data_IF_226150311140
#
_entry.id   IF_226150311140
#
_cell.length_a   1.000
_cell.length_b   1.000
_cell.length_c   1.000
_cell.angle_alpha   90.00
_cell.angle_beta   90.00
_cell.angle_gamma   90.00
#
_symmetry.space_group_name_H-M   'P 1'
#
loop_
_entity.id
_entity.type
_entity.pdbx_description
1 polymer ?
#
# COMPACT_ATOMS: atom_id res chain seq x y z
N UNK A 1 -6.00 -33.67 -1.32
CA UNK A 1 -5.96 -32.71 -0.71
C UNK A 1 -6.94 -33.10 0.65
N UNK A 2 -6.41 -32.24 1.37
CA UNK A 2 -6.39 -32.41 2.72
C UNK A 2 -7.63 -31.13 3.64
N UNK A 3 -8.83 -31.07 3.04
CA UNK A 3 -9.40 -30.05 3.37
C UNK A 3 -10.27 -29.88 4.77
N UNK A 4 -10.41 -31.07 5.25
CA UNK A 4 -10.34 -31.16 6.80
C UNK A 4 -9.86 -29.96 7.69
N UNK A 5 -8.42 -30.66 7.19
CA UNK A 5 -7.02 -29.27 7.88
C UNK A 5 -6.96 -27.94 7.18
N UNK A 6 -7.15 -28.17 6.03
CA UNK A 6 -7.03 -27.25 5.41
C UNK A 6 -7.82 -25.53 6.05
N UNK A 7 -6.70 -24.34 6.29
CA UNK A 7 -7.51 -23.38 6.89
C UNK A 7 -8.20 -22.77 6.01
N UNK A 8 -8.49 -22.91 3.87
CA UNK A 8 -9.42 -22.50 3.02
C UNK A 8 -10.10 -23.29 2.87
N UNK A 9 -11.04 -24.45 3.86
CA UNK A 9 -11.67 -24.97 4.05
C UNK A 9 -12.88 -24.87 4.05
N UNK A 10 -14.31 -24.91 3.15
CA UNK A 10 -15.40 -24.15 3.48
C UNK A 10 -15.79 -22.80 2.29
N UNK A 11 -14.79 -22.29 1.86
CA UNK A 11 -14.72 -20.83 1.35
C UNK A 11 -13.34 -21.08 0.24
N UNK A 12 -12.85 -21.87 -0.28
CA UNK A 12 -12.18 -22.53 -0.90
C UNK A 12 -13.12 -22.61 -2.62
N UNK A 13 -11.87 -21.93 -3.49
CA UNK A 13 -12.29 -21.86 -5.27
C UNK A 13 -12.53 -23.38 -5.98
N UNK A 14 -11.71 -23.97 -5.14
CA UNK A 14 -11.62 -25.24 -5.66
C UNK A 14 -12.69 -26.33 -4.71
N UNK A 15 -12.87 -26.24 -3.87
CA UNK A 15 -13.83 -26.47 -3.55
C UNK A 15 -15.83 -26.34 -3.95
N UNK A 16 -15.45 -24.96 -4.53
CA UNK A 16 -16.76 -24.60 -5.13
C UNK A 16 -17.01 -25.34 -6.28
N UNK A 17 -15.79 -25.57 -7.57
CA UNK A 17 -15.86 -25.86 -8.56
C UNK A 17 -15.95 -27.40 -8.55
N UNK A 18 -15.45 -28.09 -7.60
CA UNK A 18 -15.70 -29.68 -7.25
C UNK A 18 -17.29 -30.06 -7.14
N UNK A 19 -17.93 -29.28 -6.67
CA UNK A 19 -19.80 -28.86 -6.07
C UNK A 19 -20.41 -28.64 -7.26
N UNK A 20 -20.07 -27.63 -7.87
CA UNK A 20 -20.69 -27.61 -9.37
C UNK A 20 -20.29 -28.47 -10.37
N UNK A 21 -19.31 -29.22 -10.18
CA UNK A 21 -19.20 -30.53 -11.10
C UNK A 21 -19.41 -31.42 -10.79
N UNK A 22 -20.13 -31.47 -9.69
CA UNK A 22 -20.85 -32.94 -9.06
C UNK A 22 -20.06 -33.98 -9.34
N UNK A 23 -18.62 -33.63 -8.40
CA UNK A 23 -17.34 -34.88 -8.38
C UNK A 23 -17.57 -35.08 -6.95
N UNK A 24 -18.15 -36.31 -7.17
CA UNK A 24 -17.99 -36.87 -5.47
C UNK A 24 -16.89 -37.85 -5.66
N UNK A 25 -16.34 -38.59 -6.63
CA UNK A 25 -15.48 -39.81 -5.93
C UNK A 25 -13.95 -39.65 -6.82
N UNK A 26 -13.17 -40.01 -6.60
CA UNK A 26 -11.86 -39.97 -6.60
C UNK A 26 -11.70 -40.55 -8.30
N UNK A 27 -10.75 -40.83 -9.19
CA UNK A 27 -11.26 -41.20 -10.54
C UNK A 27 -9.48 -41.51 -10.83
N UNK A 28 -8.28 -40.60 -9.97
CA UNK A 28 -6.83 -40.88 -10.25
C UNK A 28 -6.56 -41.69 -9.24
N UNK A 29 -5.96 -42.42 -9.72
CA UNK A 29 -5.44 -43.76 -9.01
C UNK A 29 -3.81 -44.29 -9.25
N UNK A 30 -3.30 -43.32 -9.78
CA UNK A 30 -1.64 -43.42 -9.61
C UNK A 30 -1.06 -42.46 -8.54
N UNK A 31 0.17 -43.09 -8.31
CA UNK A 31 1.02 -42.45 -6.49
C UNK A 31 0.73 -40.59 -6.55
N UNK A 32 0.33 -40.27 -5.47
CA UNK A 32 0.37 -39.03 -5.29
C UNK A 32 1.83 -38.30 -4.77
N UNK A 33 2.37 -37.28 -5.46
CA UNK A 33 3.43 -36.64 -5.38
C UNK A 33 3.67 -35.88 -3.92
N UNK A 34 4.00 -35.82 -3.48
CA UNK A 34 4.63 -35.41 -2.02
C UNK A 34 5.60 -33.80 -2.02
N UNK A 35 5.33 -32.69 -2.16
CA UNK A 35 6.46 -31.47 -1.91
C UNK A 35 6.53 -31.33 -0.99
N UNK A 36 7.76 -30.44 -0.69
CA UNK A 36 8.34 -29.94 0.93
C UNK A 36 7.27 -28.51 0.76
N UNK A 37 7.08 -28.25 2.17
CA UNK A 37 6.60 -26.92 2.46
C UNK A 37 8.29 -25.89 2.60
N UNK A 38 7.79 -24.66 1.98
CA UNK A 38 9.12 -23.80 2.72
C UNK A 38 8.23 -22.72 3.67
N UNK A 39 9.65 -22.03 4.92
CA UNK A 39 9.49 -21.42 5.23
C UNK A 39 9.33 -19.75 4.42
N UNK A 40 7.60 -19.02 4.68
CA UNK A 40 8.16 -18.21 3.54
C UNK A 40 7.91 -16.43 4.36
N UNK A 41 8.73 -16.84 5.62
CA UNK A 41 8.31 -15.41 6.92
C UNK A 41 7.29 -15.77 7.76
N UNK A 42 7.00 -14.07 8.49
CA UNK A 42 5.83 -14.20 9.51
C UNK A 42 4.19 -14.42 9.09
N UNK A 43 4.29 -14.18 7.73
CA UNK A 43 2.47 -14.04 7.43
C UNK A 43 2.18 -15.08 7.08
N UNK A 44 2.98 -15.94 6.03
CA UNK A 44 2.07 -16.84 4.90
C UNK A 44 2.64 -18.10 5.40
N UNK A 45 2.00 -19.26 5.53
CA UNK A 45 2.02 -20.30 5.12
C UNK A 45 1.99 -20.83 4.10
N UNK A 46 2.49 -21.92 4.22
CA UNK A 46 3.42 -22.95 2.65
C UNK A 46 2.82 -24.05 2.55
N UNK A 47 1.53 -25.08 1.96
CA UNK A 47 1.18 -26.31 2.09
C UNK A 47 1.36 -26.60 0.23
N UNK A 48 2.05 -26.83 -0.45
CA UNK A 48 2.66 -27.09 -1.37
C UNK A 48 1.75 -28.26 -2.24
N UNK A 49 1.58 -29.22 -1.40
CA UNK A 49 0.59 -30.14 -1.76
C UNK A 49 -1.16 -30.04 -1.92
N UNK A 50 -1.34 -28.54 -2.38
CA UNK A 50 -2.23 -28.28 -2.35
C UNK A 50 -2.43 -27.72 -3.28
N UNK A 51 -1.67 -27.14 -4.36
CA UNK A 51 -1.17 -26.87 -5.26
C UNK A 51 -1.79 -27.33 -6.53
N UNK A 52 -2.43 -26.18 -7.79
CA UNK A 52 -3.27 -27.26 -8.86
C UNK A 52 -2.51 -26.64 -9.99
N UNK A 53 -1.54 -26.10 -10.04
CA UNK A 53 -0.48 -25.52 -11.05
C UNK A 53 -0.95 -24.40 -11.99
N UNK A 54 -1.90 -23.37 -11.46
CA UNK A 54 -2.90 -22.59 -11.73
C UNK A 54 -1.78 -21.48 -12.05
N UNK A 55 -0.90 -21.26 -11.59
CA UNK A 55 -0.20 -19.73 -12.23
C UNK A 55 -0.26 -18.82 -11.41
N UNK A 56 -1.48 -18.58 -10.82
CA UNK A 56 -2.09 -16.96 -10.55
C UNK A 56 -1.29 -16.52 -9.79
N UNK A 57 -0.51 -17.13 -8.69
CA UNK A 57 0.11 -16.71 -7.59
C UNK A 57 1.98 -16.36 -8.49
N UNK A 58 2.29 -16.67 -8.93
CA UNK A 58 3.52 -16.24 -9.85
C UNK A 58 3.11 -14.87 -10.67
N UNK A 59 1.94 -14.69 -11.38
CA UNK A 59 1.65 -14.07 -12.68
C UNK A 59 1.41 -12.89 -11.03
N UNK A 60 0.52 -13.06 -10.46
CA UNK A 60 0.38 -11.62 -9.29
C UNK A 60 1.83 -11.30 -8.78
N UNK A 61 2.50 -11.94 -7.87
CA UNK A 61 3.07 -11.83 -7.12
C UNK A 61 4.80 -10.80 -8.11
N UNK A 62 4.89 -11.57 -9.64
CA UNK A 62 6.38 -11.42 -9.75
C UNK A 62 5.35 -9.82 -10.95
N UNK A 63 4.40 -10.57 -11.70
CA UNK A 63 4.14 -9.99 -13.30
C UNK A 63 3.43 -8.54 -12.50
N UNK A 64 2.84 -8.33 -11.53
CA UNK A 64 1.97 -7.35 -11.29
C UNK A 64 2.14 -6.77 -9.92
N UNK A 65 3.22 -7.06 -8.55
CA UNK A 65 3.14 -6.61 -7.44
C UNK A 65 4.86 -6.22 -7.89
N UNK A 66 5.35 -6.61 -8.69
CA UNK A 66 7.00 -6.78 -8.37
C UNK A 66 8.02 -7.49 -7.76
N UNK A 67 7.60 -8.33 -7.31
CA UNK A 67 8.49 -9.14 -6.17
C UNK A 67 8.79 -10.15 -6.77
N UNK A 68 10.18 -10.13 -6.65
CA UNK A 68 11.57 -10.86 -7.33
C UNK A 68 11.93 -12.59 -7.06
N UNK A 69 11.66 -12.60 -5.59
CA UNK A 69 12.32 -13.99 -4.42
C UNK A 69 11.40 -14.88 -4.63
N UNK A 70 9.92 -14.54 -5.77
CA UNK A 70 9.38 -16.22 -5.42
C UNK A 70 9.06 -16.59 -7.13
N UNK A 71 8.79 -17.63 -7.83
CA UNK A 71 8.79 -18.09 -8.52
C UNK A 71 8.43 -19.54 -8.95
N UNK A 72 8.45 -20.03 -10.11
CA UNK A 72 8.19 -21.45 -10.65
C UNK A 72 9.51 -22.54 -10.66
N UNK A 73 9.99 -23.31 -10.27
CA UNK A 73 11.06 -23.87 -10.07
C UNK A 73 10.06 -25.56 -11.00
N UNK A 74 11.35 -26.26 -11.80
CA UNK A 74 11.14 -27.57 -11.92
C UNK A 74 10.01 -27.55 -13.67
N UNK A 75 9.97 -28.65 -13.80
CA UNK A 75 9.26 -28.56 -15.19
C UNK A 75 8.38 -29.58 -14.99
N UNK A 76 7.02 -29.56 -16.13
CA UNK A 76 6.40 -30.21 -16.44
C UNK A 76 5.39 -30.58 -15.33
N UNK A 77 5.47 -31.75 -14.97
CA UNK A 77 4.37 -32.64 -13.80
C UNK A 77 5.41 -32.34 -12.20
N UNK A 78 6.62 -32.05 -12.52
CA UNK A 78 7.37 -31.79 -11.17
C UNK A 78 7.67 -29.83 -10.73
N UNK A 79 6.93 -29.14 -11.25
CA UNK A 79 6.86 -27.74 -10.76
C UNK A 79 6.41 -27.38 -9.38
N UNK A 80 7.30 -26.77 -9.08
CA UNK A 80 7.17 -25.59 -7.52
C UNK A 80 7.15 -24.36 -7.49
N UNK A 81 5.86 -23.81 -6.68
CA UNK A 81 5.91 -22.50 -6.74
C UNK A 81 6.40 -22.21 -5.09
N UNK A 82 6.77 -21.38 -4.88
CA UNK A 82 7.94 -21.33 -3.75
C UNK A 82 8.98 -19.88 -4.43
N UNK A 83 9.92 -19.91 -3.32
CA UNK A 83 11.33 -18.70 -3.18
C UNK A 83 12.68 -19.92 -3.99
N UNK A 84 13.64 -19.38 -3.95
CA UNK A 84 14.71 -20.55 -3.81
C UNK A 84 15.39 -21.46 -3.12
N UNK A 85 15.32 -20.47 -2.23
CA UNK A 85 15.55 -20.81 -0.79
C UNK A 85 14.42 -20.63 0.61
N UNK A 86 14.60 -20.83 1.96
CA UNK A 86 13.47 -20.44 2.84
C UNK A 86 13.44 -19.05 3.31
N UNK A 87 12.80 -18.57 3.82
CA UNK A 87 12.70 -17.01 3.79
C UNK A 87 11.61 -16.14 3.68
N UNK A 88 11.76 -15.08 3.96
CA UNK A 88 10.73 -14.20 4.07
C UNK A 88 10.46 -13.76 2.86
N UNK A 89 9.07 -13.23 2.27
CA UNK A 89 8.78 -13.07 1.08
C UNK A 89 8.94 -11.52 1.32
N UNK A 90 9.59 -10.59 0.58
CA UNK A 90 9.98 -9.19 0.92
C UNK A 90 8.86 -8.21 -0.07
N UNK A 91 7.96 -8.90 -0.92
CA UNK A 91 7.08 -7.36 -1.51
C UNK A 91 6.06 -7.67 -0.15
N UNK A 92 5.91 -6.27 -0.10
CA UNK A 92 5.08 -5.58 0.51
C UNK A 92 3.61 -5.65 0.23
N UNK A 93 3.22 -6.34 -0.97
CA UNK A 93 1.78 -7.11 -0.98
C UNK A 93 2.12 -8.81 -1.06
N UNK A 94 2.89 -9.36 -0.68
CA UNK A 94 3.01 -10.46 -0.36
C UNK A 94 2.08 -11.51 0.31
N UNK A 95 0.82 -11.07 1.14
CA UNK A 95 0.07 -11.44 1.98
C UNK A 95 -1.45 -11.65 0.79
N UNK A 96 -1.40 -10.51 -0.55
CA UNK A 96 -2.09 -11.44 -1.43
C UNK A 96 -2.03 -12.38 -1.92
N UNK A 97 -0.86 -13.70 -2.06
CA UNK A 97 -1.06 -14.93 -2.01
C UNK A 97 -2.01 -15.51 -1.85
N UNK A 98 -2.65 -15.05 -0.64
CA UNK A 98 -3.77 -15.78 0.34
C UNK A 98 -4.84 -16.04 -0.35
N UNK A 99 -5.21 -14.72 -1.04
CA UNK A 99 -6.40 -14.32 -1.52
C UNK A 99 -6.32 -15.07 -3.25
N UNK A 100 -5.67 -14.63 -3.77
CA UNK A 100 -5.30 -14.87 -4.98
C UNK A 100 -4.75 -16.61 -5.54
N UNK A 101 -4.35 -17.00 -4.40
CA UNK A 101 -4.34 -18.70 -4.55
C UNK A 101 -5.81 -19.04 -4.50
N UNK A 102 -6.05 -20.17 -5.48
CA UNK A 102 -7.52 -20.72 -5.51
C UNK A 102 -7.78 -21.50 -4.69
N UNK A 103 -6.52 -22.08 -3.70
CA UNK A 103 -6.54 -22.94 -2.81
C UNK A 103 -5.97 -23.07 -1.50
N UNK A 104 -5.52 -23.95 -0.55
CA UNK A 104 -5.02 -23.80 0.86
C UNK A 104 -3.69 -23.68 0.60
N UNK A 105 -2.78 -23.41 -0.33
CA UNK A 105 -1.45 -23.60 -0.97
C UNK A 105 -0.46 -22.54 0.14
N UNK A 106 -0.78 -21.35 0.03
CA UNK A 106 -0.76 -19.98 0.60
C UNK A 106 -1.90 -19.39 1.93
N UNK A 107 -1.58 -19.77 2.77
CA UNK A 107 -2.37 -19.27 4.14
C UNK A 107 -2.01 -18.06 5.25
N UNK A 108 -3.02 -17.40 5.99
CA UNK A 108 -2.15 -16.75 6.57
C UNK A 108 -1.99 -17.20 8.31
N UNK A 109 -0.84 -17.15 8.64
CA UNK A 109 -0.36 -17.79 9.86
C UNK A 109 -0.92 -16.92 11.03
N UNK A 110 -1.24 -15.43 10.54
CA UNK A 110 -2.23 -14.63 11.82
C UNK A 110 -3.24 -15.31 12.32
N UNK A 111 -4.23 -15.80 11.05
CA UNK A 111 -5.32 -16.04 11.11
C UNK A 111 -5.33 -17.93 11.67
N UNK A 112 -4.12 -18.73 11.35
CA UNK A 112 -4.41 -19.68 11.81
C UNK A 112 -3.84 -19.90 13.25
N UNK A 113 -3.27 -18.95 14.22
CA UNK A 113 -3.13 -18.65 15.20
C UNK A 113 -4.43 -18.38 16.16
N UNK A 114 -5.31 -18.09 15.80
CA UNK A 114 -6.43 -18.23 16.02
C UNK A 114 -7.84 -18.60 15.39
N UNK A 115 -7.52 -19.92 14.61
CA UNK A 115 -8.18 -20.00 13.75
C UNK A 115 -10.07 -20.12 13.92
N UNK A 116 -11.16 -20.22 13.09
CA UNK A 116 -11.82 -20.35 13.18
C UNK A 116 -12.50 -20.76 11.48
N UNK A 117 -13.55 -20.80 11.05
CA UNK A 117 -13.79 -21.06 9.60
C UNK A 117 -14.42 -19.31 8.76
N UNK A 118 -13.87 -19.03 8.29
CA UNK A 118 -14.58 -18.08 6.96
C UNK A 118 -16.18 -17.39 7.58
N UNK A 119 -16.94 -18.69 6.93
CA UNK A 119 -18.37 -18.16 7.14
C UNK A 119 -18.88 -18.46 8.70
N UNK A 120 -18.14 -18.80 9.85
CA UNK A 120 -18.29 -18.34 11.40
C UNK A 120 -18.06 -16.97 11.58
N UNK A 121 -17.17 -16.27 10.57
CA UNK A 121 -16.83 -14.91 11.74
C UNK A 121 -17.84 -13.66 11.16
N UNK A 122 -17.96 -12.89 11.51
CA UNK A 122 -18.65 -11.38 11.66
C UNK A 122 -17.60 -10.62 10.39
N UNK A 123 -18.19 -10.05 8.96
CA UNK A 123 -17.40 -9.22 8.74
C UNK A 123 -18.10 -7.74 8.39
N UNK A 124 -17.26 -6.97 8.60
CA UNK A 124 -17.75 -5.30 8.50
C UNK A 124 -17.38 -4.30 7.68
N UNK A 125 -17.80 -3.41 7.04
CA UNK A 125 -16.59 -2.65 5.68
C UNK A 125 -16.18 -1.55 6.74
N UNK A 126 -14.31 -1.74 7.01
CA UNK A 126 -14.03 -0.69 7.21
C UNK A 126 -12.77 0.16 6.25
N UNK A 127 -12.21 1.03 6.99
CA UNK A 127 -10.93 1.41 6.05
C UNK A 127 -10.00 1.41 6.62
N UNK A 128 -8.59 1.47 6.00
CA UNK A 128 -7.54 0.94 6.44
C UNK A 128 -6.60 2.12 7.06
N UNK A 129 -6.04 1.98 8.35
CA UNK A 129 -5.53 3.51 9.32
C UNK A 129 -3.90 3.13 8.49
N UNK A 130 -3.29 2.49 8.52
CA UNK A 130 -2.48 1.77 7.78
C UNK A 130 -1.37 3.60 7.12
N UNK A 131 -1.95 3.87 6.44
CA UNK A 131 -1.30 4.93 5.62
C UNK A 131 -2.92 5.84 4.99
N UNK A 132 -2.18 7.03 4.32
CA UNK A 132 -3.32 8.22 3.54
C UNK A 132 -3.95 7.48 2.48
N UNK A 133 -3.42 6.61 2.18
CA UNK A 133 -4.28 5.83 1.08
C UNK A 133 -5.69 5.24 1.47
N UNK A 134 -6.06 4.86 2.06
CA UNK A 134 -7.47 4.76 3.25
C UNK A 134 -7.89 3.81 2.34
N UNK A 135 -7.25 2.12 2.26
CA UNK A 135 -7.42 1.57 1.39
C UNK A 135 -8.84 0.87 2.14
N UNK A 136 -9.85 0.02 1.67
CA UNK A 136 -11.03 -0.56 1.86
C UNK A 136 -10.80 -2.10 2.50
N UNK A 137 -11.22 -2.44 3.34
CA UNK A 137 -10.90 -3.79 3.94
C UNK A 137 -12.55 -4.09 4.90
N UNK A 138 -12.10 -5.51 5.00
CA UNK A 138 -13.18 -6.41 5.73
C UNK A 138 -12.64 -6.86 6.79
N UNK A 139 -12.38 -6.01 7.66
CA UNK A 139 -12.34 -7.49 8.84
C UNK A 139 -12.77 -7.89 9.55
N UNK A 140 -12.63 -9.54 9.58
CA UNK A 140 -13.48 -10.42 10.19
C UNK A 140 -12.91 -10.51 12.08
N UNK A 141 -13.91 -10.62 12.23
CA UNK A 141 -14.44 -10.76 13.89
C UNK A 141 -15.08 -12.29 14.04
N UNK A 142 -14.58 -12.89 15.31
CA UNK A 142 -15.13 -13.67 16.33
C UNK A 142 -14.86 -13.38 17.65
N UNK A 143 -15.14 -13.87 18.55
CA UNK A 143 -15.28 -14.17 20.39
C UNK A 143 -14.70 -12.60 20.39
N UNK A 144 -15.15 -11.67 20.35
CA UNK A 144 -14.72 -10.22 20.56
C UNK A 144 -12.98 -9.89 20.47
N UNK A 145 -12.49 -10.88 18.87
CA UNK A 145 -11.12 -10.65 18.43
C UNK A 145 -11.48 -10.17 16.74
N UNK A 146 -10.26 -9.71 16.02
CA UNK A 146 -10.13 -9.61 15.01
C UNK A 146 -9.65 -10.84 14.50
N UNK A 147 -9.78 -11.70 13.90
CA UNK A 147 -9.40 -13.06 13.20
C UNK A 147 -8.64 -12.85 11.72
N UNK A 148 -9.38 -12.18 11.11
CA UNK A 148 -8.47 -11.64 9.56
C UNK A 148 -8.62 -10.44 9.34
N UNK A 149 -7.89 -10.21 8.30
CA UNK A 149 -8.61 -8.75 7.79
C UNK A 149 -8.11 -9.20 6.23
N UNK A 150 -9.51 -9.13 5.13
CA UNK A 150 -9.08 -8.94 3.95
C UNK A 150 -9.73 -8.03 3.07
N UNK A 151 -8.98 -8.08 1.66
CA UNK A 151 -9.31 -6.79 0.81
C UNK A 151 -10.86 -6.69 0.51
N UNK A 152 -11.42 -5.33 0.86
CA UNK A 152 -12.87 -5.26 0.12
C UNK A 152 -11.96 -4.29 -0.97
N UNK A 153 -13.31 -4.87 -2.48
CA UNK A 153 -12.74 -3.78 -3.15
C UNK A 153 -13.38 -2.67 -3.80
N UNK A 154 -12.85 -2.14 -4.37
CA UNK A 154 -12.89 -0.07 -4.46
C UNK A 154 -12.22 -0.49 -5.67
N UNK A 155 -12.70 -0.29 -6.68
CA UNK A 155 -12.04 0.21 -8.20
C UNK A 155 -11.26 1.66 -8.16
N UNK A 156 -11.29 2.30 -7.53
CA UNK A 156 -10.86 4.13 -7.41
C UNK A 156 -10.03 3.90 -6.54
N UNK A 157 -9.50 2.82 -5.48
CA UNK A 157 -8.51 2.92 -4.35
C UNK A 157 -7.45 1.90 -4.49
N UNK A 158 -8.36 0.98 -3.89
CA UNK A 158 -6.99 -0.32 -3.60
C UNK A 158 -7.52 -1.69 -4.75
N UNK A 159 -8.59 -1.50 -5.27
CA UNK A 159 -9.27 -2.44 -5.85
C UNK A 159 -9.01 -3.93 -5.28
N UNK A 160 -8.41 -5.24 -6.07
CA UNK A 160 -8.38 -6.60 -5.38
C UNK A 160 -7.58 -6.49 -4.59
N UNK A 161 -6.30 -4.99 -3.86
CA UNK A 161 -5.05 -5.96 -3.46
C UNK A 161 -5.05 -4.79 -1.96
N UNK A 162 -4.73 -5.60 -1.17
CA UNK A 162 -4.26 -4.86 0.11
C UNK A 162 -2.59 -5.41 0.62
N UNK A 163 -2.43 -4.42 1.24
CA UNK A 163 -0.54 -4.34 1.37
C UNK A 163 -0.31 -5.23 2.69
N UNK A 164 0.79 -5.62 2.49
CA UNK A 164 0.70 -6.84 4.31
C UNK A 164 0.87 -5.50 5.81
N UNK A 165 1.09 -4.54 5.49
CA UNK A 165 0.62 -3.23 6.69
C UNK A 165 -0.66 -3.96 6.88
N UNK A 166 -1.54 -3.25 6.25
CA UNK A 166 -3.20 -3.13 5.83
C UNK A 166 -3.67 -4.48 6.64
N UNK A 167 -3.29 -5.51 5.91
CA UNK A 167 -3.55 -6.92 6.38
C UNK A 167 -3.17 -7.31 7.76
N UNK A 168 -1.59 -7.55 8.30
CA UNK A 168 -1.21 -8.37 9.01
C UNK A 168 -0.78 -7.14 10.94
N UNK A 169 -0.82 -5.97 9.98
CA UNK A 169 -0.67 -4.82 11.09
C UNK A 169 -1.90 -4.42 12.37
N UNK A 170 -2.69 -5.48 12.15
CA UNK A 170 -3.63 -4.80 13.31
C UNK A 170 -3.74 -5.73 14.42
N UNK A 171 -2.74 -6.51 14.72
CA UNK A 171 -2.72 -7.21 15.99
C UNK A 171 -2.37 -6.00 17.51
N UNK A 172 -2.49 -5.04 17.33
CA UNK A 172 -2.60 -3.88 18.30
C UNK A 172 -4.03 -4.13 18.56
N UNK A 173 -4.85 -4.41 17.50
CA UNK A 173 -6.38 -4.46 18.12
C UNK A 173 -6.83 -5.81 19.49
N UNK A 174 -5.93 -6.66 19.33
CA UNK A 174 -6.29 -8.23 20.23
C UNK A 174 -5.68 -7.65 21.34
N UNK A 175 -4.95 -6.80 21.26
CA UNK A 175 -4.04 -6.91 22.91
C UNK A 175 -5.03 -7.56 23.56
N UNK A 176 -4.14 -7.50 25.32
CA UNK A 176 -4.86 -7.73 25.97
C UNK A 176 -5.02 -6.34 27.18
N UNK A 177 -4.12 -5.78 26.97
CA UNK A 177 -3.81 -4.56 28.15
C UNK A 177 -4.33 -2.95 27.25
N UNK A 178 -5.17 -4.04 26.28
CA UNK A 178 -5.93 -2.44 25.42
C UNK A 178 -6.66 -2.16 26.11
N UNK A 179 -7.38 -1.05 26.85
CA UNK A 179 -8.87 -0.33 27.53
C UNK A 179 -9.62 -0.79 27.06
N UNK A 180 -10.94 -1.09 27.45
CA UNK A 180 -11.93 -1.76 26.30
C UNK A 180 -13.28 -1.42 27.53
N UNK A 181 -13.00 -0.69 28.22
CA UNK A 181 -14.01 0.00 29.59
C UNK A 181 -13.21 1.13 29.98
N UNK A 182 -14.31 1.97 30.06
CA UNK A 182 -13.80 3.57 30.71
C UNK A 182 -13.14 2.72 32.60
N UNK A 183 -11.95 3.32 32.80
CA UNK A 183 -11.20 3.35 33.78
C UNK A 183 -10.77 4.30 35.11
N UNK A 184 -11.51 4.44 36.37
CA UNK A 184 -11.03 4.98 37.19
C UNK A 184 -9.50 4.80 37.65
N UNK A 185 -8.45 6.03 37.86
CA UNK A 185 -7.35 5.60 38.59
C UNK A 185 -7.24 6.76 39.83
N UNK A 186 -7.77 5.92 40.96
CA UNK A 186 -7.32 6.26 42.84
C UNK A 186 -6.06 5.93 42.78
N UNK A 187 -4.81 7.03 43.04
CA UNK A 187 -3.63 6.45 43.43
C UNK A 187 -2.92 5.33 42.47
N UNK A 188 -2.46 4.09 42.98
CA UNK A 188 -2.26 3.18 42.42
C UNK A 188 -3.31 2.52 41.82
N UNK A 189 -4.81 2.36 42.58
CA UNK A 189 -5.88 1.34 41.71
C UNK A 189 -6.79 1.80 40.46
N UNK A 190 -6.34 0.85 39.91
CA UNK A 190 -7.35 1.05 38.78
C UNK A 190 -8.73 0.46 38.47
N UNK A 191 -9.57 1.10 38.54
CA UNK A 191 -11.41 0.43 38.84
C UNK A 191 -11.70 1.29 37.14
N UNK A 192 -12.52 -0.54 37.10
CA UNK A 192 -13.40 -0.81 36.12
C UNK A 192 -15.08 0.13 36.01
N UNK A 193 -15.35 0.76 35.47
CA UNK A 193 -16.20 1.93 36.17
C UNK A 193 -17.60 1.92 34.77
N UNK A 194 -18.84 1.94 34.25
CA UNK A 194 -20.05 1.81 33.55
C UNK A 194 -19.21 3.55 32.53
N UNK A 195 -19.99 3.61 31.29
CA UNK A 195 -20.00 4.87 30.61
C UNK A 195 -20.38 6.00 31.23
N UNK A 196 -21.45 5.46 31.36
CA UNK A 196 -22.68 6.63 32.46
C UNK A 196 -21.71 7.33 33.03
N UNK A 197 -21.37 6.09 34.08
CA UNK A 197 -20.50 6.95 35.37
C UNK A 197 -19.39 7.66 34.83
N UNK A 198 -18.63 6.95 34.13
CA UNK A 198 -17.11 7.64 33.25
C UNK A 198 -17.76 9.53 32.59
N UNK A 199 -18.92 9.50 32.10
CA UNK A 199 -19.33 10.41 31.61
C UNK A 199 -19.70 11.79 33.06
N UNK A 200 -20.40 10.97 33.86
CA UNK A 200 -20.89 12.37 34.40
C UNK A 200 -19.47 12.50 35.53
N UNK A 201 -18.86 11.61 35.42
CA UNK A 201 -17.46 12.38 36.43
C UNK A 201 -16.35 13.32 35.48
N UNK A 202 -16.62 13.02 33.58
CA UNK A 202 -15.73 14.10 33.36
C UNK A 202 -16.64 15.40 33.36
N UNK A 203 -18.10 15.52 33.02
CA UNK A 203 -18.88 16.42 33.07
C UNK A 203 -18.67 17.31 34.11
N UNK A 204 -18.63 16.52 35.57
CA UNK A 204 -18.38 16.82 36.59
C UNK A 204 -17.30 17.86 36.51
N UNK A 205 -16.04 17.06 36.42
CA UNK A 205 -14.47 17.44 36.27
C UNK A 205 -14.20 18.04 35.60
N UNK A 206 -15.23 18.85 34.28
CA UNK A 206 -15.00 20.06 33.65
C UNK A 206 -15.53 21.49 33.42
N UNK A 207 -16.75 20.72 34.23
CA UNK A 207 -18.08 21.84 34.72
C UNK A 207 -17.00 23.35 35.20
N UNK A 208 -17.34 24.47 34.69
CA UNK A 208 -16.83 25.58 35.03
C UNK A 208 -14.98 26.22 34.71
N UNK A 209 -14.42 24.75 34.20
CA UNK A 209 -12.97 24.99 34.29
C UNK A 209 -12.63 25.48 32.65
N UNK A 210 -11.68 26.10 32.67
CA UNK A 210 -10.79 25.96 31.47
C UNK A 210 -10.22 24.65 30.91
N UNK A 211 -10.96 24.32 29.42
CA UNK A 211 -10.10 22.68 29.03
C UNK A 211 -9.83 22.90 28.01
N UNK A 212 -8.51 22.47 27.78
CA UNK A 212 -7.70 22.18 27.05
C UNK A 212 -7.92 20.49 26.40
N UNK A 213 -8.53 20.49 24.50
CA UNK A 213 -8.78 19.53 23.99
C UNK A 213 -7.23 18.97 22.66
N UNK A 214 -7.27 17.66 23.43
CA UNK A 214 -6.00 17.09 22.77
C UNK A 214 -5.85 15.87 21.33
N UNK A 215 -7.08 16.59 20.53
CA UNK A 215 -7.37 15.56 19.21
C UNK A 215 -6.17 14.70 18.92
N UNK A 216 -6.48 13.92 17.45
CA UNK A 216 -5.48 12.55 17.31
C UNK A 216 -5.76 13.08 15.80
N UNK A 217 -4.30 12.65 15.21
CA UNK A 217 -4.37 12.46 13.56
C UNK A 217 -4.89 11.02 13.01
N UNK A 218 -5.13 10.14 14.11
CA UNK A 218 -5.72 9.02 13.70
C UNK A 218 -7.05 8.40 14.58
N UNK A 219 -8.11 9.67 15.20
CA UNK A 219 -9.03 9.26 15.02
C UNK A 219 -10.39 10.30 14.17
N UNK A 220 -11.29 9.70 14.38
CA UNK A 220 -11.84 10.08 12.90
C UNK A 220 -12.28 11.74 13.09
N UNK A 221 -12.59 12.01 11.48
CA UNK A 221 -12.70 13.96 11.49
C UNK A 221 -14.26 14.32 12.56
N UNK A 222 -15.06 13.20 12.66
CA UNK A 222 -16.30 13.79 13.51
C UNK A 222 -16.03 13.98 15.27
N UNK A 223 -14.72 12.86 15.57
CA UNK A 223 -14.64 13.43 16.83
C UNK A 223 -13.43 13.95 17.61
N UNK A 224 -12.86 13.92 16.03
CA UNK A 224 -11.83 15.29 16.59
C UNK A 224 -12.75 16.92 15.99
N UNK A 225 -13.76 16.89 15.34
CA UNK A 225 -14.51 18.38 15.03
C UNK A 225 -15.72 18.30 16.74
N UNK A 226 -16.36 17.20 17.09
CA UNK A 226 -16.68 16.96 18.73
C UNK A 226 -15.53 17.48 19.16
N UNK A 227 -14.72 17.29 19.33
CA UNK A 227 -13.66 17.89 20.74
C UNK A 227 -13.60 18.89 20.62
N UNK A 228 -13.10 19.59 18.97
CA UNK A 228 -13.00 21.03 19.38
C UNK A 228 -14.33 21.77 19.09
N UNK A 229 -15.41 21.65 19.05
CA UNK A 229 -16.68 21.82 19.61
C UNK A 229 -16.55 22.03 20.93
N UNK A 230 -16.50 21.24 21.83
CA UNK A 230 -16.32 21.47 23.25
C UNK A 230 -15.67 22.10 23.69
N UNK A 231 -14.21 22.32 23.55
CA UNK A 231 -13.83 22.85 24.31
C UNK A 231 -13.30 24.34 23.43
N UNK A 232 -13.82 25.11 21.92
CA UNK A 232 -13.21 26.02 21.20
C UNK A 232 -12.56 25.78 21.03
N UNK A 233 -12.29 26.17 19.41
CA UNK A 233 -11.15 26.47 18.76
C UNK A 233 -9.42 26.51 19.14
N UNK A 234 -10.03 27.95 20.45
CA UNK A 234 -8.37 28.27 20.92
C UNK A 234 -8.38 27.78 21.70
N UNK A 235 -8.46 26.62 22.38
CA UNK A 235 -8.20 25.74 23.58
C UNK A 235 -7.90 24.31 22.57
N UNK A 236 -8.34 23.96 21.25
CA UNK A 236 -8.23 22.50 20.40
C UNK A 236 -6.52 22.85 19.77
N UNK A 237 -6.06 21.53 20.16
CA UNK A 237 -4.79 21.05 19.63
C UNK A 237 -4.87 19.66 18.76
N UNK A 238 -4.78 19.52 17.15
CA UNK A 238 -4.75 18.45 16.47
C UNK A 238 -3.92 17.36 16.78
N UNK A 239 -3.12 17.60 18.39
CA UNK A 239 -2.56 16.34 18.47
C UNK A 239 -0.87 16.32 17.78
N UNK A 240 -0.69 17.11 16.55
CA UNK A 240 0.85 17.14 16.43
C UNK A 240 1.72 18.01 16.63
N UNK A 241 3.05 17.82 16.57
CA UNK A 241 3.78 18.77 16.66
C UNK A 241 3.95 20.01 15.51
N UNK A 242 4.21 21.31 16.26
CA UNK A 242 3.83 22.40 15.15
C UNK A 242 4.63 22.30 13.93
N UNK A 243 5.84 21.44 13.77
CA UNK A 243 6.28 20.98 12.69
C UNK A 243 5.53 20.23 11.59
N UNK A 244 4.99 19.56 12.07
CA UNK A 244 4.35 18.56 11.27
C UNK A 244 3.11 19.64 11.10
N UNK A 245 2.00 20.03 11.67
CA UNK A 245 1.18 20.66 11.50
C UNK A 245 1.09 21.29 10.10
N UNK A 246 3.01 22.55 10.57
CA UNK A 246 2.81 23.27 9.30
C UNK A 246 3.16 22.71 7.81
N UNK A 247 3.87 21.01 8.11
CA UNK A 247 3.91 20.51 6.94
C UNK A 247 2.68 20.21 6.55
N UNK A 248 2.02 19.55 7.00
CA UNK A 248 0.23 18.94 6.66
C UNK A 248 -0.57 20.43 6.32
N UNK A 249 -0.35 21.78 6.76
CA UNK A 249 -0.98 22.87 6.58
C UNK A 249 -0.65 23.13 5.04
N UNK A 250 0.87 23.10 4.76
CA UNK A 250 1.53 23.34 3.07
C UNK A 250 1.01 22.07 2.48
N UNK A 251 0.89 20.95 3.08
CA UNK A 251 0.46 20.03 1.75
C UNK A 251 -1.08 20.56 1.34
N UNK A 252 -1.92 20.51 1.96
CA UNK A 252 -3.40 21.07 2.16
C UNK A 252 -3.32 22.34 1.49
N UNK A 253 -2.38 23.36 1.48
CA UNK A 253 -2.42 24.98 0.38
C UNK A 253 -1.71 24.55 -1.06
N UNK A 254 -1.25 23.54 -0.70
CA UNK A 254 -0.43 23.09 -2.38
C UNK A 254 -1.22 22.79 -3.50
N UNK A 255 -2.09 21.47 -2.66
CA UNK A 255 -2.65 20.78 -3.18
C UNK A 255 -4.05 21.66 -3.67
N UNK A 256 -4.59 22.57 -3.01
CA UNK A 256 -5.45 23.62 -3.17
C UNK A 256 -5.04 24.98 -3.99
N UNK A 257 -4.03 24.69 -4.81
CA UNK A 257 -3.46 25.56 -5.68
C UNK A 257 -4.00 25.72 -7.26
N UNK A 258 -4.36 26.71 -7.74
CA UNK A 258 -5.16 26.87 -8.60
C UNK A 258 -3.99 25.98 -9.92
N UNK A 259 -4.40 25.28 -10.99
CA UNK A 259 -3.66 24.84 -12.17
C UNK A 259 -2.81 23.60 -11.77
N UNK A 260 -3.28 22.85 -10.02
CA UNK A 260 -2.87 21.79 -9.35
C UNK A 260 -3.61 20.97 -9.58
N UNK A 261 -3.29 19.72 -10.69
CA UNK A 261 -4.38 18.79 -10.58
C UNK A 261 -4.01 17.30 -9.77
N UNK A 262 -4.67 17.28 -8.76
CA UNK A 262 -4.67 16.42 -7.71
C UNK A 262 -5.58 14.48 -8.13
N UNK A 263 -4.34 13.82 -8.87
CA UNK A 263 -5.24 12.68 -9.29
C UNK A 263 -5.51 11.67 -8.37
N UNK A 264 -6.36 10.64 -8.98
CA UNK A 264 -6.79 9.39 -7.87
C UNK A 264 -6.39 8.63 -8.11
N UNK A 265 -5.96 7.44 -6.88
CA UNK A 265 -5.60 6.61 -6.93
C UNK A 265 -4.92 5.25 -8.37
N UNK A 266 -6.33 5.16 -8.59
CA UNK A 266 -6.78 4.80 -9.93
C UNK A 266 -5.90 5.20 -11.26
N UNK A 267 -6.13 6.68 -11.25
CA UNK A 267 -5.94 7.42 -11.90
C UNK A 267 -4.17 7.34 -12.09
N UNK A 268 -3.33 7.14 -11.42
CA UNK A 268 -2.27 7.38 -11.39
C UNK A 268 -1.56 5.74 -11.98
N UNK A 269 -2.06 5.07 -12.41
CA UNK A 269 -1.49 4.17 -13.18
C UNK A 269 -2.14 4.64 -14.70
N UNK A 270 -2.03 5.37 -15.46
CA UNK A 270 -2.29 6.07 -16.34
C UNK A 270 -1.51 7.35 -16.97
N UNK A 271 -0.69 7.95 -16.42
CA UNK A 271 0.17 8.71 -16.40
C UNK A 271 1.80 7.70 -17.16
N UNK A 272 2.42 8.27 -17.91
CA UNK A 272 3.22 8.26 -18.39
C UNK A 272 4.65 8.34 -18.41
N UNK A 273 5.17 9.63 -17.73
CA UNK A 273 5.89 9.88 -16.82
C UNK A 273 5.92 9.95 -15.04
N UNK A 274 7.16 9.79 -14.25
CA UNK A 274 6.44 9.80 -12.82
C UNK A 274 8.10 10.53 -12.41
N UNK A 275 8.16 11.42 -11.79
CA UNK A 275 9.29 11.95 -10.60
C UNK A 275 8.65 11.88 -8.96
N UNK A 276 9.24 10.83 -8.21
CA UNK A 276 9.00 10.80 -7.06
C UNK A 276 9.96 11.54 -6.23
N UNK A 277 9.99 12.81 -5.46
CA UNK A 277 10.34 13.73 -4.30
C UNK A 277 10.58 13.21 -3.11
N UNK A 278 11.27 12.70 -2.45
CA UNK A 278 11.78 12.43 -0.51
C UNK A 278 11.03 11.27 -0.49
N UNK A 279 10.38 10.54 -0.93
CA UNK A 279 9.53 9.28 -0.62
C UNK A 279 9.48 7.94 -0.86
N UNK A 280 9.76 7.36 -0.01
CA UNK A 280 9.66 5.63 0.00
C UNK A 280 8.15 5.42 -0.54
N UNK A 281 7.59 5.52 -1.47
CA UNK A 281 6.25 4.62 -1.41
C UNK A 281 5.99 2.99 -1.10
N UNK A 282 6.91 2.61 -1.04
CA UNK A 282 6.88 1.32 -1.04
C UNK A 282 6.29 1.20 0.78
N UNK A 283 6.97 1.88 1.47
CA UNK A 283 7.03 2.32 3.06
C UNK A 283 6.06 3.16 3.46
N UNK A 284 5.92 4.71 2.67
CA UNK A 284 4.92 5.67 3.15
C UNK A 284 3.42 5.07 2.65
N UNK A 285 3.57 4.89 1.38
CA UNK A 285 2.07 4.49 0.32
C UNK A 285 2.16 3.47 -0.09
N UNK A 286 1.93 2.11 -0.24
CA UNK A 286 2.42 1.09 -0.91
C UNK A 286 1.43 0.57 -1.93
N UNK A 287 -0.20 0.83 -1.84
CA UNK A 287 -1.11 1.44 -2.95
C UNK A 287 -0.48 2.23 -4.21
N UNK A 288 -0.14 3.32 -3.54
CA UNK A 288 0.38 4.51 -4.68
C UNK A 288 2.15 3.53 -5.27
N UNK A 289 2.65 3.17 -4.93
CA UNK A 289 3.58 2.32 -5.26
C UNK A 289 3.29 1.16 -6.05
N UNK A 290 2.26 0.64 -6.21
CA UNK A 290 1.86 -0.24 -6.92
C UNK A 290 1.46 0.07 -8.25
N UNK A 291 0.40 1.47 -7.95
CA UNK A 291 -0.05 1.85 -9.04
C UNK A 291 0.75 2.79 -10.35
N UNK A 292 2.43 2.71 -9.50
CA UNK A 292 3.09 3.23 -9.91
C UNK A 292 4.07 2.16 -10.68
N UNK A 293 4.09 1.13 -10.55
CA UNK A 293 4.45 0.23 -10.78
C UNK A 293 3.79 -0.43 -12.19
N UNK A 294 2.40 -0.18 -12.12
CA UNK A 294 1.06 -0.49 -13.28
C UNK A 294 1.55 0.49 -14.28
N UNK A 295 2.42 2.11 -13.98
CA UNK A 295 2.01 3.09 -14.81
C UNK A 295 3.72 3.08 -15.76
N UNK A 296 4.72 2.25 -15.06
CA UNK A 296 5.70 1.60 -15.36
C UNK A 296 5.52 1.28 -17.05
N UNK A 297 4.59 0.45 -16.79
CA UNK A 297 4.29 -0.27 -18.28
C UNK A 297 3.41 0.02 -19.46
N UNK A 298 3.22 1.19 -19.06
CA UNK A 298 2.23 2.20 -20.34
C UNK A 298 3.30 2.28 -21.53
N UNK A 299 4.24 2.60 -21.38
CA UNK A 299 5.60 2.32 -22.68
C UNK A 299 5.17 1.20 -23.58
N UNK A 300 5.00 -0.38 -22.33
CA UNK A 300 4.90 -1.83 -23.15
C UNK A 300 3.19 -1.71 -24.10
N UNK A 301 2.66 -1.13 -23.30
CA UNK A 301 1.16 -0.72 -23.62
C UNK A 301 0.81 -0.43 -24.99
N UNK A 302 1.62 0.96 -25.26
CA UNK A 302 1.46 1.56 -26.17
C UNK A 302 2.57 0.79 -27.29
N UNK A 303 3.58 0.05 -27.43
CA UNK A 303 4.16 -0.40 -28.19
C UNK A 303 3.65 -1.66 -28.77
N UNK A 304 2.58 -2.20 -27.78
CA UNK A 304 1.97 -2.99 -28.25
C UNK A 304 0.12 -2.77 -28.78
N UNK A 305 -0.26 -1.97 -28.61
CA UNK A 305 -1.40 -0.83 -29.47
C UNK A 305 -0.99 -0.85 -30.76
N UNK A 306 0.22 -0.02 -31.12
CA UNK A 306 0.84 -0.32 -32.51
C UNK A 306 1.25 -1.36 -33.35
N UNK A 307 0.92 -2.09 -32.80
CA UNK A 307 1.38 -3.57 -33.21
C UNK A 307 0.02 -4.52 -33.09
N UNK A 308 -1.27 -3.46 -32.50
CA UNK A 308 -2.53 -4.32 -32.81
C UNK A 308 -2.71 -5.63 -31.61
N UNK A 309 -1.80 -5.84 -30.83
CA UNK A 309 -1.37 -6.67 -29.23
C UNK A 309 -2.25 -6.39 -28.64
N UNK A 310 -3.26 -7.37 -27.92
CA UNK A 310 -4.35 -6.79 -26.63
C UNK A 310 -3.41 -6.69 -25.36
N UNK A 311 -3.86 -5.84 -24.64
CA UNK A 311 -3.08 -5.42 -22.97
C UNK A 311 -3.11 -6.34 -22.18
N UNK A 312 -3.83 -7.10 -22.45
CA UNK A 312 -4.08 -8.41 -21.16
C UNK A 312 -3.04 -9.59 -21.93
N UNK A 313 -2.78 -9.42 -22.93
CA UNK A 313 -1.91 -10.62 -23.24
C UNK A 313 -0.20 -10.62 -22.71
N UNK A 314 -0.42 -11.51 -21.30
CA UNK A 314 1.09 -10.47 -20.98
C UNK A 314 2.52 -11.35 -21.71
N UNK A 315 2.56 -12.19 -22.73
CA UNK A 315 3.52 -12.65 -23.25
C UNK A 315 3.84 -12.14 -24.27
N UNK A 316 2.89 -11.81 -25.29
CA UNK A 316 3.25 -10.75 -26.46
C UNK A 316 3.82 -9.52 -25.99
N UNK A 317 3.26 -9.11 -24.74
CA UNK A 317 3.30 -7.76 -24.26
C UNK A 317 4.68 -7.63 -23.67
N UNK A 318 5.01 -8.68 -22.80
CA UNK A 318 6.53 -8.71 -22.41
C UNK A 318 8.16 -8.56 -24.17
N UNK A 319 7.22 -9.54 -25.20
CA UNK A 319 8.06 -10.14 -26.39
C UNK A 319 8.07 -8.52 -27.32
N UNK A 320 7.13 -7.73 -26.77
CA UNK A 320 7.43 -6.44 -28.04
C UNK A 320 7.72 -5.60 -27.21
N UNK A 321 8.08 -5.54 -25.92
CA UNK A 321 8.38 -4.44 -24.85
C UNK A 321 10.04 -4.66 -24.82
N UNK A 322 10.18 -5.85 -24.79
CA UNK A 322 11.55 -6.08 -23.65
C UNK A 322 11.80 -5.37 -22.58
N UNK A 323 12.71 -4.71 -22.61
CA UNK A 323 13.19 -3.37 -20.94
C UNK A 323 12.46 -2.35 -21.54
N UNK A 324 11.35 -2.26 -22.35
CA UNK A 324 11.13 -0.61 -22.48
C UNK A 324 9.64 0.22 -21.81
N UNK A 325 10.25 0.74 -20.34
CA UNK A 325 9.24 0.77 -19.72
C UNK A 325 8.84 2.53 -19.74
N UNK A 326 8.11 3.33 -19.11
CA UNK A 326 7.23 4.44 -19.04
C UNK A 326 8.85 5.19 -18.07
N UNK A 327 9.42 5.98 -18.22
CA UNK A 327 10.57 6.59 -17.25
C UNK A 327 10.15 6.90 -15.93
N UNK A 328 10.68 7.01 -14.74
CA UNK A 328 10.17 6.77 -13.39
C UNK A 328 11.31 7.40 -12.89
N UNK A 329 11.86 8.21 -12.20
CA UNK A 329 12.86 8.67 -11.52
C UNK A 329 12.30 9.27 -10.00
N UNK A 330 13.33 8.33 -9.11
CA UNK A 330 12.98 8.58 -7.71
C UNK A 330 14.47 9.67 -7.15
N UNK A 331 14.25 10.36 -6.28
CA UNK A 331 14.87 11.21 -5.49
C UNK A 331 14.66 10.76 -3.99
N UNK A 332 15.44 9.89 -3.64
CA UNK A 332 15.33 9.71 -1.95
C UNK A 332 16.61 9.92 -1.08
N UNK A 333 15.63 9.48 0.46
CA UNK A 333 17.15 9.43 1.97
C UNK A 333 17.88 7.82 1.45
N UNK A 334 17.27 6.90 0.65
CA UNK A 334 17.22 6.23 0.70
C UNK A 334 17.06 5.34 -0.58
N UNK A 335 17.75 4.10 -0.98
CA UNK A 335 17.72 3.00 -2.05
C UNK A 335 15.83 2.65 -1.41
N UNK A 336 14.94 2.86 -3.08
CA UNK A 336 13.91 2.43 -2.75
C UNK A 336 13.48 0.98 -3.26
N UNK A 337 12.40 0.16 -3.23
CA UNK A 337 12.50 -0.77 -4.05
C UNK A 337 11.44 -0.98 -5.10
N UNK A 338 11.14 -0.06 -5.56
CA UNK A 338 11.06 1.23 -6.69
C UNK A 338 11.89 1.11 -7.82
N UNK A 339 13.06 0.54 -7.61
CA UNK A 339 14.54 1.14 -8.09
C UNK A 339 14.46 -0.01 -8.88
N UNK A 340 13.87 -0.91 -9.10
CA UNK A 340 13.64 -2.24 -10.27
C UNK A 340 12.96 -1.65 -11.71
N UNK A 341 12.27 -0.76 -11.23
CA UNK A 341 11.51 0.01 -12.31
C UNK A 341 11.63 1.18 -12.71
N UNK A 342 12.34 1.61 -11.78
CA UNK A 342 13.20 3.08 -11.97
C UNK A 342 13.97 3.26 -13.26
N UNK A 343 14.10 3.98 -14.00
CA UNK A 343 14.99 4.79 -15.52
C UNK A 343 16.02 5.67 -14.60
N UNK A 344 15.97 6.17 -12.95
CA UNK A 344 16.74 6.79 -12.64
C UNK A 344 16.43 7.23 -11.22
N UNK A 345 17.24 6.75 -9.75
CA UNK A 345 17.34 6.53 -8.59
C UNK A 345 18.48 7.77 -8.38
N UNK A 346 18.44 8.71 -7.69
CA UNK A 346 19.38 9.13 -6.92
C UNK A 346 19.02 9.06 -5.42
N UNK A 347 20.13 8.99 -4.50
CA UNK A 347 20.17 8.70 -2.79
C UNK A 347 20.92 9.80 -2.76
N UNK A 348 20.40 10.74 -1.71
CA UNK A 348 20.86 12.07 -1.16
C UNK A 348 20.11 12.67 0.07
N UNK A 349 21.16 13.77 0.56
CA UNK A 349 20.12 14.47 1.92
C UNK A 349 18.95 15.12 1.40
N UNK A 350 18.09 15.33 2.26
CA UNK A 350 16.55 16.04 2.28
C UNK A 350 16.78 17.49 1.44
N UNK A 351 18.48 18.43 1.99
CA UNK A 351 18.98 19.54 1.06
C UNK A 351 18.99 19.09 0.16
N UNK A 352 19.62 18.16 -0.48
CA UNK A 352 19.91 18.19 -1.74
C UNK A 352 19.30 17.45 -3.08
N UNK A 353 18.23 16.88 -2.00
CA UNK A 353 17.02 16.30 -2.83
C UNK A 353 15.89 17.85 -3.41
N UNK A 354 15.84 18.33 -2.19
CA UNK A 354 15.27 19.67 -2.79
C UNK A 354 15.76 20.73 -3.75
N UNK A 355 17.13 20.48 -3.63
CA UNK A 355 18.12 21.67 -4.57
C UNK A 355 17.78 20.78 -5.89
N UNK A 356 17.71 19.23 -6.10
CA UNK A 356 17.23 18.76 -7.36
C UNK A 356 16.10 19.26 -7.43
N UNK A 357 15.32 19.21 -6.93
CA UNK A 357 14.22 19.41 -7.22
C UNK A 357 13.43 20.81 -8.15
N UNK A 358 14.65 21.57 -7.34
CA UNK A 358 14.12 22.98 -7.93
C UNK A 358 14.77 23.43 -9.18
N UNK A 359 15.85 22.21 -9.41
CA UNK A 359 16.88 22.52 -10.36
C UNK A 359 16.16 22.11 -11.80
N UNK A 360 15.12 20.86 -11.37
CA UNK A 360 14.07 20.12 -12.59
C UNK A 360 13.06 21.28 -12.70
N UNK A 361 12.57 22.19 -11.94
CA UNK A 361 11.77 23.20 -11.47
C UNK A 361 12.08 23.94 -12.95
N UNK A 362 13.18 24.44 -12.77
CA UNK A 362 13.94 25.36 -14.41
C UNK A 362 14.25 25.13 -14.65
N UNK A 363 14.69 23.79 -15.23
CA UNK A 363 14.44 22.86 -16.57
C UNK A 363 13.34 22.94 -17.08
N UNK A 364 12.27 22.95 -16.33
CA UNK A 364 11.08 22.47 -17.35
C UNK A 364 10.31 24.00 -17.61
N UNK A 365 10.96 24.60 -16.78
CA UNK A 365 10.53 25.95 -17.15
C UNK A 365 11.25 26.87 -18.41
N UNK A 366 12.73 26.34 -18.84
CA UNK A 366 13.32 26.04 -19.35
C UNK A 366 14.62 27.21 -18.57
N UNK A 367 15.14 28.02 -17.81
CA UNK A 367 15.67 28.35 -16.89
C UNK A 367 16.95 27.97 -16.75
N UNK A 368 17.94 28.80 -16.81
CA UNK A 368 19.17 27.93 -16.45
C UNK A 368 19.23 27.33 -15.01
N UNK A 369 19.97 26.18 -15.11
CA UNK A 369 19.83 25.47 -14.15
C UNK A 369 21.53 26.23 -13.23
N UNK A 370 21.79 26.31 -11.83
CA UNK A 370 22.55 26.85 -11.47
C UNK A 370 22.91 26.32 -9.66
N UNK A 371 23.93 26.30 -9.28
CA UNK A 371 24.19 25.83 -8.30
C UNK A 371 24.46 24.40 -7.68
N UNK A 372 24.48 23.84 -9.01
CA UNK A 372 24.81 22.19 -8.80
C UNK A 372 26.01 22.11 -9.58
N UNK A 373 26.90 20.58 -9.44
CA UNK A 373 27.90 19.82 -10.05
C UNK A 373 27.16 19.54 -11.76
N UNK A 374 28.01 19.29 -12.64
CA UNK A 374 28.06 18.91 -13.74
C UNK A 374 27.27 17.87 -14.15
N UNK A 375 27.46 16.92 -13.13
CA UNK A 375 26.34 15.47 -13.66
C UNK A 375 24.81 15.87 -12.65
N UNK A 376 25.25 16.10 -12.04
CA UNK A 376 23.58 16.30 -11.38
C UNK A 376 22.92 17.29 -11.87
N UNK A 377 23.62 18.39 -12.95
CA UNK A 377 22.90 19.98 -13.51
C UNK A 377 22.58 18.81 -14.86
N UNK A 378 23.39 17.75 -15.31
CA UNK A 378 22.80 17.05 -16.58
C UNK A 378 21.49 16.07 -16.26
N UNK A 379 21.64 15.70 -15.29
CA UNK A 379 20.81 14.42 -14.87
C UNK A 379 18.97 15.65 -14.09
N UNK A 380 19.17 16.87 -13.84
CA UNK A 380 18.20 17.31 -13.26
C UNK A 380 18.03 17.97 -15.15
N UNK A 381 18.60 18.57 -15.92
CA UNK A 381 17.45 18.73 -17.39
C UNK A 381 17.31 17.47 -18.23
N UNK A 382 18.12 16.37 -17.71
CA UNK A 382 17.02 14.47 -19.05
C UNK A 382 16.25 14.58 -18.22
N UNK A 383 15.40 15.15 -16.87
CA UNK A 383 14.46 14.37 -15.88
C UNK A 383 13.49 15.32 -16.43
N UNK A 384 14.10 16.82 -16.57
CA UNK A 384 12.97 17.98 -17.08
C UNK A 384 12.67 17.77 -18.00
N UNK A 385 13.33 17.64 -19.23
CA UNK A 385 13.27 17.04 -20.74
C UNK A 385 12.23 15.75 -20.94
N UNK A 386 12.61 14.93 -19.82
CA UNK A 386 11.54 13.68 -19.93
C UNK A 386 10.32 13.98 -19.44
N UNK A 387 9.99 14.82 -18.51
CA UNK A 387 8.70 15.28 -18.09
C UNK A 387 7.93 16.28 -18.98
N UNK A 388 8.75 16.62 -19.67
CA UNK A 388 8.04 17.69 -20.77
C UNK A 388 7.98 17.18 -22.15
N UNK A 389 8.27 15.86 -22.56
CA UNK A 389 7.99 15.25 -23.94
C UNK A 389 6.91 14.46 -23.03
N UNK A 390 6.53 13.99 -21.95
CA UNK A 390 5.34 13.15 -21.61
C UNK A 390 3.87 14.17 -22.18
N UNK A 391 2.99 13.15 -22.30
CA UNK A 391 2.16 13.42 -22.16
C UNK A 391 0.66 13.28 -21.09
N UNK A 392 0.82 13.07 -20.07
CA UNK A 392 0.73 13.04 -18.35
C UNK A 392 1.91 12.34 -17.67
N UNK A 393 2.78 13.50 -17.21
CA UNK A 393 3.93 13.53 -16.17
C UNK A 393 3.26 13.65 -14.81
N UNK A 394 3.01 12.89 -13.87
CA UNK A 394 2.94 13.09 -12.25
C UNK A 394 4.11 13.06 -11.27
N UNK A 395 3.86 14.17 -10.40
CA UNK A 395 5.07 14.21 -9.72
C UNK A 395 4.90 13.86 -7.76
N UNK A 396 5.41 13.04 -7.36
CA UNK A 396 4.90 12.34 -6.32
C UNK A 396 5.93 13.19 -4.84
N UNK A 397 5.37 13.77 -3.90
CA UNK A 397 6.10 14.19 -2.73
C UNK A 397 5.30 14.24 -1.44
N UNK A 398 5.70 14.30 -0.51
CA UNK A 398 5.35 13.65 1.13
C UNK A 398 5.97 14.61 2.14
N UNK A 399 5.56 13.84 3.18
CA UNK A 399 6.30 14.76 4.73
C UNK A 399 6.95 14.01 5.03
N UNK A 400 7.75 12.68 5.05
CA UNK A 400 8.20 11.84 5.17
C UNK A 400 9.69 11.97 5.73
N UNK A 401 10.16 13.27 4.98
CA UNK A 401 11.73 13.94 4.78
C UNK A 401 11.68 14.89 5.98
N UNK A 402 10.52 15.37 6.51
CA UNK A 402 10.14 16.92 7.26
C UNK A 402 10.98 17.88 6.26
N UNK A 403 10.78 17.90 5.38
CA UNK A 403 11.66 19.51 4.75
C UNK A 403 10.31 20.08 3.57
N UNK A 404 9.75 21.22 4.30
CA UNK A 404 9.12 21.80 3.34
C UNK A 404 9.76 21.72 2.24
N UNK A 405 11.14 22.78 1.76
CA UNK A 405 10.92 22.86 0.25
C UNK A 405 11.43 21.57 -0.50
N UNK A 406 11.10 20.30 -0.25
CA UNK A 406 11.11 19.18 -1.44
C UNK A 406 9.33 19.71 -1.74
N UNK A 407 8.75 19.57 -0.44
CA UNK A 407 6.73 19.62 -1.11
C UNK A 407 6.69 20.99 -2.33
N UNK A 408 7.74 21.58 -1.76
CA UNK A 408 7.80 23.53 -2.73
C UNK A 408 8.53 23.18 -4.19
N UNK A 409 8.97 22.21 -4.22
CA UNK A 409 10.19 21.68 -4.99
C UNK A 409 9.22 21.08 -6.00
N UNK A 410 8.66 20.03 -5.55
CA UNK A 410 7.56 19.16 -6.21
C UNK A 410 6.53 19.89 -7.03
N UNK A 411 5.70 21.16 -6.05
CA UNK A 411 4.70 21.57 -6.58
C UNK A 411 5.07 22.65 -7.75
N UNK A 412 6.26 23.29 -7.30
CA UNK A 412 6.93 24.22 -8.81
C UNK A 412 7.23 23.42 -10.09
N UNK A 413 7.51 21.93 -9.80
CA UNK A 413 7.98 21.11 -11.10
C UNK A 413 6.52 21.02 -11.67
N UNK A 414 5.15 20.72 -10.88
CA UNK A 414 3.71 20.42 -11.25
C UNK A 414 2.82 21.76 -12.30
N UNK A 415 3.29 23.05 -11.41
CA UNK A 415 2.99 24.18 -11.89
C UNK A 415 3.78 24.74 -13.02
N UNK A 416 4.80 24.65 -13.38
CA UNK A 416 5.55 24.74 -14.64
C UNK A 416 4.85 23.77 -15.88
N UNK A 417 5.05 22.49 -15.70
CA UNK A 417 4.34 21.36 -16.36
C UNK A 417 2.59 21.91 -16.85
N UNK A 418 2.04 22.50 -16.07
CA UNK A 418 1.21 22.44 -16.46
C UNK A 418 -0.04 22.01 -16.30
N UNK A 419 -1.67 22.20 -16.71
CA UNK A 419 -2.68 21.53 -16.56
C UNK A 419 -2.38 20.09 -16.87
N UNK A 420 -1.60 19.25 -17.41
CA UNK A 420 -1.35 17.69 -18.30
C UNK A 420 -0.57 17.14 -16.77
N UNK A 421 -0.29 18.35 -15.47
CA UNK A 421 0.41 17.34 -14.90
C UNK A 421 -0.33 16.90 -13.36
N UNK A 422 -0.26 15.51 -13.18
CA UNK A 422 -0.42 15.63 -11.59
C UNK A 422 0.34 15.96 -10.36
N UNK A 423 0.06 16.20 -9.63
CA UNK A 423 0.71 16.25 -8.12
C UNK A 423 -0.08 15.07 -7.60
N UNK A 424 0.63 14.44 -6.04
CA UNK A 424 0.06 13.94 -5.45
C UNK A 424 1.23 13.37 -4.32
#
# INVERSE_FOLDING_TARGET
>A
HDCPVCEEGGHCHLQDMTVMTQHDRRRYRFTKRTHHNQELGSFISHEMNRCIACYRCVRYYNDYAGGTDFGVYGNASRVYFGRPESGTLESEFSGNLTEVCPTGVFTDKTHSARYNRKWDMQYAPSVCQGCSSGCNISPGERYGEIRRVENRFNGEVNQYFLCDKGRFGTGYVNLENRPRQPQFRKGTNVETVSVDAALDSVIEAIQGKKVLGIGSPRASLESNFALRELVGQENYSTGLSQKEQNLVELAASIMQTEGVYNPGMREIESYDAVLILGEDLTQTAPRMALSVRQAAKNKAKEMAAEKRTQEWLAEPLQRIAQDAKSPIYILAATQTRLADVATGEVVASPNDIARLGFAIAAGVKGEAILGLEDDAKAFAQTIAETLKAAKKPLIISGTSLQDPAIMEAAAQVAQNLGANAGLT
#
